data_IF_846922181683
#
_entry.id   IF_846922181683
#
_cell.length_a   1.000
_cell.length_b   1.000
_cell.length_c   1.000
_cell.angle_alpha   90.00
_cell.angle_beta   90.00
_cell.angle_gamma   90.00
#
_symmetry.space_group_name_H-M   'P 1'
#
loop_
_entity.id
_entity.type
_entity.pdbx_description
1 polymer ?
#
# COMPACT_ATOMS: atom_id res chain seq x y z
N UNK A 1 18.17 0.53 14.48
CA UNK A 1 17.09 0.79 14.13
C UNK A 1 16.91 -0.58 12.55
N UNK A 2 15.77 -1.36 12.93
CA UNK A 2 15.45 -2.29 11.49
C UNK A 2 14.68 -0.85 10.48
N UNK A 3 15.41 -1.36 9.29
CA UNK A 3 14.75 -0.62 8.17
C UNK A 3 13.23 -1.03 7.92
N UNK A 4 12.45 -0.51 7.92
CA UNK A 4 11.31 -0.66 7.24
C UNK A 4 11.19 -0.73 5.50
N UNK A 5 10.52 -1.50 4.78
CA UNK A 5 10.42 -1.51 3.79
C UNK A 5 8.86 -0.67 3.40
N UNK A 6 8.86 0.31 2.67
CA UNK A 6 8.21 1.41 2.62
C UNK A 6 7.33 1.09 1.17
N UNK A 7 5.97 0.88 0.80
CA UNK A 7 5.63 0.79 -0.17
C UNK A 7 4.68 1.86 -0.74
N UNK A 8 4.96 2.94 -1.51
CA UNK A 8 3.90 4.10 -2.06
C UNK A 8 3.53 3.92 -2.87
N UNK A 9 1.85 4.34 -2.58
CA UNK A 9 0.88 4.10 -3.70
C UNK A 9 1.00 5.94 -3.79
N UNK A 10 1.56 6.35 -5.27
CA UNK A 10 1.10 7.72 -6.03
C UNK A 10 0.81 7.66 -7.01
N UNK A 11 -0.44 8.82 -7.40
CA UNK A 11 -1.05 8.93 -8.02
C UNK A 11 0.13 9.90 -9.37
N UNK A 12 0.31 9.63 -10.88
CA UNK A 12 0.94 10.14 -11.46
C UNK A 12 0.73 9.64 -13.12
N UNK A 13 0.80 10.24 -14.07
CA UNK A 13 0.36 10.30 -15.31
C UNK A 13 -1.30 9.73 -16.00
N UNK A 14 -1.92 10.23 -14.58
CA UNK A 14 -3.20 9.99 -14.91
C UNK A 14 -3.72 8.45 -14.41
N UNK A 15 -2.94 7.67 -13.46
CA UNK A 15 -2.65 6.44 -12.66
C UNK A 15 -2.17 6.08 -11.49
N UNK A 16 -2.76 5.31 -10.47
CA UNK A 16 -2.07 4.68 -9.91
C UNK A 16 -0.82 3.75 -9.78
N UNK A 17 0.33 4.60 -8.85
CA UNK A 17 1.43 3.41 -9.01
C UNK A 17 2.01 2.78 -7.78
N UNK A 18 2.29 1.96 -7.98
CA UNK A 18 3.31 1.48 -6.42
C UNK A 18 4.79 1.82 -6.24
N UNK A 19 5.34 2.39 -5.26
CA UNK A 19 6.65 2.84 -5.61
C UNK A 19 7.76 2.05 -4.35
N UNK A 20 8.68 0.98 -4.47
CA UNK A 20 9.48 0.58 -3.56
C UNK A 20 10.65 0.65 -3.77
N UNK A 21 11.97 0.90 -2.87
CA UNK A 21 13.33 0.95 -2.68
C UNK A 21 13.66 1.04 -4.76
N UNK A 22 12.98 2.37 -5.19
CA UNK A 22 13.57 3.29 -6.25
C UNK A 22 12.55 2.15 -7.47
N UNK A 23 11.78 1.55 -7.83
CA UNK A 23 10.92 0.37 -8.42
C UNK A 23 9.64 1.14 -8.27
N UNK A 24 9.24 1.23 -9.60
CA UNK A 24 7.69 1.58 -9.91
C UNK A 24 6.78 0.64 -10.58
N UNK A 25 5.83 0.12 -10.24
CA UNK A 25 4.76 -1.16 -10.43
C UNK A 25 3.58 -0.35 -10.82
N UNK A 26 2.56 -1.24 -11.78
CA UNK A 26 1.62 -0.14 -12.68
C UNK A 26 1.32 -0.02 -13.69
N UNK A 27 0.61 0.54 -14.44
CA UNK A 27 -0.22 1.58 -13.63
C UNK A 27 -1.62 0.63 -13.20
N UNK A 28 -2.07 1.01 -12.18
CA UNK A 28 -3.35 0.77 -11.90
C UNK A 28 -4.02 1.79 -11.69
N UNK A 29 -5.54 1.65 -12.18
CA UNK A 29 -6.74 2.51 -12.46
C UNK A 29 -7.50 2.89 -11.76
N UNK A 30 -7.43 2.07 -10.65
CA UNK A 30 -8.36 2.49 -8.80
C UNK A 30 -7.05 2.35 -7.67
N UNK A 31 -7.23 3.12 -6.94
CA UNK A 31 -6.08 3.57 -6.01
C UNK A 31 -6.60 1.91 -5.03
N UNK A 32 -7.61 1.32 -4.53
CA UNK A 32 -7.64 0.22 -4.03
C UNK A 32 -7.10 -0.61 -4.63
N UNK A 33 -6.87 -0.86 -5.98
CA UNK A 33 -6.17 -1.83 -6.50
C UNK A 33 -4.74 -1.55 -6.55
N UNK A 34 -3.95 -0.48 -6.18
CA UNK A 34 -2.68 -0.41 -6.47
C UNK A 34 -2.65 -0.73 -4.80
N UNK A 35 -3.19 -0.21 -3.71
CA UNK A 35 -2.90 -0.32 -2.29
C UNK A 35 -3.22 -2.28 -1.88
N UNK A 36 -4.11 -2.68 -2.82
CA UNK A 36 -4.28 -4.15 -2.69
C UNK A 36 -3.21 -5.26 -3.00
N UNK A 37 -2.24 -4.48 -3.90
CA UNK A 37 -1.15 -4.96 -4.81
C UNK A 37 0.03 -4.91 -4.33
N UNK A 38 0.09 -3.45 -3.52
CA UNK A 38 1.43 -3.08 -2.24
C UNK A 38 1.28 -3.89 -1.26
N UNK A 39 -0.22 -4.16 -0.65
CA UNK A 39 -0.16 -5.29 0.71
C UNK A 39 0.23 -6.22 0.56
N UNK A 40 -0.11 -7.13 -0.46
CA UNK A 40 0.39 -8.55 -0.91
C UNK A 40 2.03 -8.66 -1.23
N UNK A 41 2.41 -7.48 -1.43
CA UNK A 41 4.15 -7.37 -2.04
C UNK A 41 4.63 -6.81 -0.91
N UNK A 42 4.14 -6.10 0.40
CA UNK A 42 4.47 -6.16 1.71
C UNK A 42 4.30 -7.10 2.29
N UNK A 43 2.96 -8.13 2.74
CA UNK A 43 2.64 -9.09 3.29
C UNK A 43 4.01 -10.58 2.84
N UNK A 44 4.92 -10.21 1.42
CA UNK A 44 5.63 -11.00 1.12
C UNK A 44 6.96 -10.73 1.49
N UNK A 45 7.36 -9.47 1.85
CA UNK A 45 8.29 -9.17 2.46
C UNK A 45 8.60 -9.55 3.56
N UNK A 46 7.12 -9.06 4.76
CA UNK A 46 6.90 -9.10 6.00
C UNK A 46 6.87 -10.96 6.01
N UNK A 47 6.64 -11.69 5.83
CA UNK A 47 6.53 -13.33 5.92
C UNK A 47 8.23 -14.12 5.35
N UNK A 48 9.34 -12.58 4.58
CA UNK A 48 10.45 -13.04 4.93
C UNK A 48 11.46 -12.49 5.98
N UNK A 49 10.53 -12.27 7.31
CA UNK A 49 10.80 -11.44 8.37
C UNK A 49 11.50 -9.88 8.49
N UNK A 50 10.97 -9.09 7.28
CA UNK A 50 11.14 -7.76 7.19
C UNK A 50 9.97 -7.08 7.64
N UNK A 51 10.16 -6.04 8.29
CA UNK A 51 9.44 -4.80 8.34
C UNK A 51 8.45 -4.94 7.55
N UNK A 52 7.62 -4.05 6.93
CA UNK A 52 6.71 -3.48 5.86
C UNK A 52 5.65 -3.04 6.22
N UNK A 53 5.17 -1.39 5.98
CA UNK A 53 3.99 -0.73 5.21
C UNK A 53 3.76 -0.63 4.29
N UNK A 54 2.44 0.26 4.22
CA UNK A 54 1.98 0.23 2.65
C UNK A 54 1.25 1.97 2.97
N UNK A 55 2.25 3.02 2.22
CA UNK A 55 1.71 4.66 2.54
C UNK A 55 1.11 4.34 1.21
N UNK A 56 -0.12 5.94 1.29
CA UNK A 56 -1.00 6.16 0.34
C UNK A 56 -0.87 7.63 0.23
N UNK A 57 -1.06 8.16 -0.86
CA UNK A 57 -0.37 9.70 -1.56
C UNK A 57 -1.66 10.35 -1.55
N UNK A 58 -2.44 10.71 -0.29
CA UNK A 58 -4.25 11.87 -0.50
C UNK A 58 -3.92 12.91 -1.51
N UNK A 59 -4.83 13.43 -1.81
CA UNK A 59 -4.77 14.25 -2.92
C UNK A 59 -4.38 15.78 -2.29
N UNK A 60 -3.54 16.09 -0.58
CA UNK A 60 -3.86 17.18 -0.42
C UNK A 60 -2.04 17.17 -0.27
N UNK A 61 -1.88 15.90 -1.12
CA UNK A 61 -0.01 15.61 -0.86
C UNK A 61 0.50 15.03 0.82
N UNK A 62 -0.81 15.08 1.35
CA UNK A 62 -0.63 14.27 2.53
C UNK A 62 -0.20 13.15 2.42
N UNK A 63 0.69 12.07 3.16
CA UNK A 63 1.02 10.57 2.89
C UNK A 63 0.29 10.05 4.16
N UNK A 64 -0.49 8.51 4.34
CA UNK A 64 -1.23 8.36 4.95
C UNK A 64 -1.00 6.78 5.03
N UNK A 65 -0.56 6.57 6.43
CA UNK A 65 -0.25 4.97 6.28
C UNK A 65 -1.52 4.14 6.15
N UNK A 66 -1.94 3.07 4.95
CA UNK A 66 -3.01 2.33 4.70
C UNK A 66 -2.89 1.09 5.30
N UNK A 67 -1.61 0.47 5.56
CA UNK A 67 -1.31 -1.07 6.00
C UNK A 67 0.15 -0.94 6.86
N UNK A 68 0.29 -1.82 7.87
CA UNK A 68 1.39 -2.40 8.61
C UNK A 68 1.64 -3.64 8.94
N UNK A 69 2.86 -4.11 8.52
CA UNK A 69 2.37 -6.34 8.07
C UNK A 69 2.47 -6.26 9.90
N UNK A 70 1.90 -7.28 10.28
CA UNK A 70 1.97 -7.54 12.06
C UNK A 70 0.90 -6.85 12.77
N UNK A 71 0.53 -5.73 12.24
CA UNK A 71 -0.28 -4.84 13.09
C UNK A 71 -1.86 -5.18 12.37
N UNK A 72 -2.00 -4.80 10.93
CA UNK A 72 -2.97 -4.56 9.65
C UNK A 72 -3.48 -6.28 9.89
N UNK A 73 -5.08 -6.50 9.41
CA UNK A 73 -5.13 -7.85 8.98
C UNK A 73 -4.84 -8.57 7.35
N UNK A 74 -4.42 -8.96 7.14
CA UNK A 74 -4.31 -9.59 5.92
C UNK A 74 -4.71 -10.73 5.67
N UNK A 75 -5.64 -11.18 4.75
CA UNK A 75 -5.68 -10.35 3.01
C UNK A 75 -6.53 -9.46 3.85
N UNK A 76 -6.62 -8.20 2.85
CA UNK A 76 -7.19 -6.84 3.22
C UNK A 76 -8.76 -7.75 3.03
N UNK A 77 -9.83 -7.37 3.90
CA UNK A 77 -10.82 -7.41 3.32
C UNK A 77 -11.29 -6.98 2.56
N UNK A 78 -11.98 -7.01 1.41
CA UNK A 78 -12.89 -6.64 0.39
C UNK A 78 -13.26 -5.38 0.83
N UNK A 79 -13.22 -4.17 0.56
CA UNK A 79 -13.27 -3.21 1.71
C UNK A 79 -14.64 -2.64 1.39
N UNK A 80 -15.54 -3.22 2.47
CA UNK A 80 -17.32 -3.07 2.40
C UNK A 80 -17.01 -1.49 3.78
N UNK A 81 -16.39 -0.97 2.45
CA UNK A 81 -16.79 0.71 3.38
C UNK A 81 -18.33 1.10 2.52
N UNK A 82 -19.45 0.03 2.72
CA UNK A 82 -20.96 -0.07 2.27
C UNK A 82 -21.38 0.20 3.66
N UNK A 83 -21.13 0.33 5.33
CA UNK A 83 -21.58 0.26 6.27
C UNK A 83 -21.15 2.22 7.13
N UNK A 84 -21.93 3.05 6.35
CA UNK A 84 -22.35 4.00 6.98
C UNK A 84 -23.76 4.86 6.46
N UNK A 85 -24.89 3.78 7.15
CA UNK A 85 -26.41 4.20 7.20
C UNK A 85 -26.09 5.88 7.56
#
# INVERSE_FOLDING_TARGET
>A
MSRTTQFFIVFSDNAWHVTVNGGRYGPFRQQEAAVQAAVDAAYSVGSKGEAAEVLVQEPESEIRTAWIYGQDPYPLAASSRAEAS
#
